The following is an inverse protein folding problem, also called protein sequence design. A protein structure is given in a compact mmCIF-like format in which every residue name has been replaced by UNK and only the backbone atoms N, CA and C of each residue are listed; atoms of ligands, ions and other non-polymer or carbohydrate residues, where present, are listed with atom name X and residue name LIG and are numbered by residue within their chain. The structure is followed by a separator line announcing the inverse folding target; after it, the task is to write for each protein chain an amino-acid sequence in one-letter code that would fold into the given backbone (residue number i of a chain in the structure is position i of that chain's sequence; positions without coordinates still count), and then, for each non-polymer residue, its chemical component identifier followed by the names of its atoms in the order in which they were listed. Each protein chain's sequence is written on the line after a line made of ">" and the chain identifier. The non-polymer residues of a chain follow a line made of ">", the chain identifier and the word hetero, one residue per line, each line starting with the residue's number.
data_IF_770953951835
#
_entry.id   IF_770953951835
#
_cell.length_a   1.000
_cell.length_b   1.000
_cell.length_c   1.000
_cell.angle_alpha   90.00
_cell.angle_beta   90.00
_cell.angle_gamma   90.00
#
_symmetry.space_group_name_H-M   'P 1'
#
loop_
_entity.id
_entity.type
_entity.pdbx_description
1 polymer ?
#
# COMPACT_ATOMS: atom_id res chain seq x y z
N UNK A 1 9.08 -1.15 21.49
CA UNK A 1 7.30 -0.43 20.75
C UNK A 1 7.71 0.88 20.13
N UNK A 2 8.25 1.10 19.18
CA UNK A 2 8.66 2.50 18.04
C UNK A 2 7.11 2.76 17.66
N UNK A 3 6.14 3.27 18.81
CA UNK A 3 4.73 3.54 17.69
C UNK A 3 4.54 4.74 16.52
N UNK A 4 5.67 5.68 16.56
CA UNK A 4 6.15 6.99 16.21
C UNK A 4 6.07 6.74 14.81
N UNK A 5 7.47 5.83 14.51
CA UNK A 5 8.23 5.12 13.13
C UNK A 5 7.53 4.50 12.73
N UNK A 6 6.85 3.46 13.23
CA UNK A 6 5.69 2.73 13.10
C UNK A 6 4.16 3.55 12.00
N UNK A 7 4.11 4.80 12.68
CA UNK A 7 2.72 5.78 12.67
C UNK A 7 3.18 6.44 11.17
N UNK A 8 4.55 6.76 11.25
CA UNK A 8 4.95 7.37 10.25
C UNK A 8 5.04 7.04 8.69
N UNK A 9 5.87 5.71 8.66
CA UNK A 9 5.91 5.04 7.81
C UNK A 9 4.55 4.14 7.40
N UNK A 10 3.41 4.37 7.62
CA UNK A 10 2.14 4.06 7.77
C UNK A 10 0.83 5.20 6.77
N UNK A 11 1.43 6.26 7.65
CA UNK A 11 0.23 7.44 6.93
C UNK A 11 1.07 8.18 6.20
N UNK A 12 2.46 8.32 6.30
CA UNK A 12 3.50 8.85 5.90
C UNK A 12 3.81 8.08 4.33
N UNK A 13 4.58 7.50 4.68
CA UNK A 13 5.48 6.56 3.41
C UNK A 13 4.15 5.61 2.15
N UNK A 14 3.17 4.83 3.31
CA UNK A 14 2.28 3.73 2.58
C UNK A 14 1.37 4.42 1.75
N UNK A 15 0.44 5.54 2.30
CA UNK A 15 -0.73 6.59 1.82
C UNK A 15 -0.40 7.64 1.04
N UNK A 16 1.05 8.51 1.47
CA UNK A 16 0.80 9.53 0.42
C UNK A 16 2.16 9.33 -0.37
N UNK A 17 3.36 8.73 -0.11
CA UNK A 17 4.22 8.17 -1.50
C UNK A 17 3.76 7.40 -2.15
N UNK A 18 3.20 6.42 -1.37
CA UNK A 18 2.74 4.96 -2.82
C UNK A 18 1.15 4.76 -3.11
N UNK A 19 0.27 4.81 -2.16
CA UNK A 19 -0.59 4.47 -2.61
C UNK A 19 -1.48 5.96 -3.16
N UNK A 20 -1.31 7.27 -2.53
CA UNK A 20 -1.88 8.19 -3.01
C UNK A 20 -1.62 8.10 -4.77
N UNK A 21 -0.38 8.11 -5.43
CA UNK A 21 0.29 8.16 -6.64
C UNK A 21 -0.70 7.22 -7.83
N UNK A 22 -0.61 5.99 -6.64
CA UNK A 22 -1.34 4.95 -7.17
C UNK A 22 -3.12 5.16 -7.99
N UNK A 23 -3.29 5.58 -7.19
CA UNK A 23 -4.86 6.22 -6.82
C UNK A 23 -4.85 7.21 -7.74
N UNK A 24 -4.23 8.03 -7.97
CA UNK A 24 -4.20 9.09 -9.03
C UNK A 24 -3.62 8.08 -10.57
N UNK A 25 -3.22 7.80 -11.29
CA UNK A 25 -3.04 6.35 -12.24
C UNK A 25 -4.49 5.93 -12.25
N UNK A 26 -4.99 4.98 -11.19
CA UNK A 26 -6.15 4.51 -11.62
C UNK A 26 -7.14 5.52 -11.69
N UNK A 27 -7.17 6.86 -11.13
CA UNK A 27 -8.61 7.61 -12.14
C UNK A 27 -7.93 7.80 -13.31
N UNK A 28 -6.67 8.30 -13.52
CA UNK A 28 -6.66 8.74 -14.80
C UNK A 28 -6.81 7.52 -16.03
N UNK A 29 -6.55 6.04 -15.60
CA UNK A 29 -6.98 5.31 -16.86
C UNK A 29 -8.21 5.04 -17.14
N UNK A 30 -9.47 6.38 -16.04
CA UNK A 30 -10.59 6.23 -16.62
C UNK A 30 -10.52 7.74 -17.33
N UNK A 31 -9.58 8.34 -17.97
CA UNK A 31 -9.93 9.58 -18.17
C UNK A 31 -8.59 9.84 -19.19
N UNK A 32 -7.99 8.46 -19.33
CA UNK A 32 -7.21 8.55 -20.76
C UNK A 32 -5.33 9.71 -20.69
N UNK A 33 -5.24 9.99 -19.62
CA UNK A 33 -3.90 10.81 -19.30
C UNK A 33 -4.28 12.13 -19.10
N UNK A 34 -5.68 12.62 -18.92
CA UNK A 34 -5.83 13.95 -20.23
C UNK A 34 -6.17 14.91 -18.46
N UNK A 35 -6.52 14.40 -17.43
CA UNK A 35 -6.55 15.11 -16.19
C UNK A 35 -4.84 15.86 -15.35
N UNK A 36 -5.32 17.11 -14.90
CA UNK A 36 -4.01 17.26 -14.09
C UNK A 36 -3.67 16.42 -13.02
N UNK A 37 -2.79 16.00 -12.35
CA UNK A 37 -2.80 15.47 -11.14
C UNK A 37 -2.53 16.58 -10.31
N UNK A 38 -3.72 16.57 -9.53
CA UNK A 38 -4.24 17.46 -8.36
C UNK A 38 -3.18 17.42 -7.29
N UNK A 39 -2.83 18.62 -6.48
CA UNK A 39 -1.96 18.79 -5.57
C UNK A 39 -2.47 17.83 -4.48
N UNK A 40 -1.61 16.97 -3.88
CA UNK A 40 -1.86 16.02 -2.63
C UNK A 40 -3.01 15.32 -3.13
N UNK A 41 -3.58 14.73 -4.18
CA UNK A 41 -4.70 13.81 -4.13
C UNK A 41 -6.14 14.73 -4.46
N UNK A 42 -5.95 16.03 -4.47
CA UNK A 42 -7.11 17.17 -4.85
C UNK A 42 -8.63 16.83 -5.50
N UNK A 43 -9.29 15.84 -5.65
CA UNK A 43 -10.37 16.06 -6.51
C UNK A 43 -10.39 14.24 -6.51
N UNK A 44 -9.85 13.61 -6.06
CA UNK A 44 -9.76 11.99 -6.50
C UNK A 44 -11.51 11.52 -5.50
N UNK A 45 -11.66 11.84 -4.68
CA UNK A 45 -12.87 11.51 -4.12
C UNK A 45 -14.23 12.09 -5.02
N UNK A 46 -14.04 12.59 -6.11
CA UNK A 46 -15.21 13.05 -6.92
C UNK A 46 -14.98 12.35 -8.42
N UNK A 47 -13.54 12.11 -8.78
CA UNK A 47 -13.31 11.45 -10.09
C UNK A 47 -12.97 9.73 -9.69
N UNK A 48 -12.95 9.36 -8.56
CA UNK A 48 -12.35 8.02 -8.50
C UNK A 48 -13.89 7.13 -8.13
N UNK A 49 -14.45 6.23 -8.61
CA UNK A 49 -15.40 4.86 -7.93
C UNK A 49 -15.40 5.42 -6.58
N UNK A 50 -16.82 5.32 -6.41
CA UNK A 50 -17.58 5.15 -4.82
C UNK A 50 -16.39 3.93 -3.80
N UNK A 51 -16.71 2.83 -4.77
CA UNK A 51 -15.79 1.57 -4.12
C UNK A 51 -15.11 1.90 -3.69
N UNK A 52 -13.89 2.54 -4.33
CA UNK A 52 -12.73 2.70 -4.07
C UNK A 52 -12.29 3.56 -3.13
N UNK A 53 -13.11 5.08 -3.13
CA UNK A 53 -12.82 6.04 -2.09
C UNK A 53 -13.59 5.26 -0.58
N UNK A 54 -14.38 4.28 -0.56
CA UNK A 54 -14.78 3.89 0.28
C UNK A 54 -13.72 3.01 1.13
N UNK A 55 -12.80 1.88 0.09
CA UNK A 55 -12.12 1.08 0.74
C UNK A 55 -10.70 2.15 1.25
N UNK A 56 -10.78 3.42 0.53
CA UNK A 56 -8.89 4.03 1.01
C UNK A 56 -9.93 4.45 2.57
N UNK A 57 -11.14 4.74 2.39
CA UNK A 57 -11.80 5.69 3.76
C UNK A 57 -11.65 3.98 4.65
N UNK A 58 -11.73 3.07 4.46
CA UNK A 58 -11.36 1.87 5.46
C UNK A 58 -10.05 1.54 5.92
N UNK A 59 -9.29 2.05 4.99
CA UNK A 59 -7.86 1.61 5.37
C UNK A 59 -7.02 2.94 6.38
N UNK A 60 -8.15 3.79 7.50
CA UNK A 60 -7.59 4.25 8.19
C UNK A 60 -7.41 4.19 9.66
N UNK A 61 -6.34 4.14 10.21
CA UNK A 61 -6.10 3.45 11.68
C UNK A 61 -6.80 4.28 13.18
N UNK A 62 -7.76 3.77 13.43
CA UNK A 62 -7.58 3.91 15.09
C UNK A 62 -6.59 4.10 15.96
N UNK A 63 -6.73 4.25 17.18
CA UNK A 63 -6.11 5.10 18.31
C UNK A 63 -4.99 3.31 18.66
N UNK A 64 -4.87 2.27 18.47
CA UNK A 64 -4.69 1.17 18.66
C UNK A 64 -3.70 0.74 18.41
N UNK A 65 -2.59 -0.19 19.00
CA UNK A 65 -1.57 -0.45 17.92
C UNK A 65 -2.14 -1.49 17.33
N UNK A 66 -3.15 -2.47 17.83
CA UNK A 66 -3.62 -3.60 16.96
C UNK A 66 -4.72 -3.15 15.89
N UNK A 67 -5.42 -1.81 15.52
CA UNK A 67 -6.02 -1.37 14.73
C UNK A 67 -4.73 -0.42 14.05
N UNK A 68 -3.83 -0.49 14.21
CA UNK A 68 -2.41 0.03 13.56
C UNK A 68 -2.24 -0.24 12.61
N UNK A 69 -2.25 -2.32 12.80
CA UNK A 69 -1.52 -3.55 11.94
C UNK A 69 -3.14 -4.25 11.33
N UNK A 70 -3.85 -3.92 11.50
CA UNK A 70 -5.12 -4.25 10.53
C UNK A 70 -4.89 -3.41 9.96
N UNK A 71 -4.98 -1.49 10.18
CA UNK A 71 -5.13 -0.57 8.95
C UNK A 71 -3.81 -1.03 7.89
N UNK A 72 -2.47 -1.86 8.51
CA UNK A 72 -1.22 -1.58 7.29
C UNK A 72 -2.18 -2.89 6.64
N UNK A 73 -2.43 -3.92 7.06
CA UNK A 73 -3.03 -5.02 6.19
C UNK A 73 -4.18 -4.50 4.99
N UNK A 74 -4.68 -3.90 5.49
CA UNK A 74 -6.30 -3.36 4.74
C UNK A 74 -5.15 -2.44 3.73
N UNK A 75 -4.24 -1.45 3.61
CA UNK A 75 -3.67 -0.31 3.46
C UNK A 75 -2.92 -1.39 2.07
N UNK A 76 -2.28 -2.22 2.61
CA UNK A 76 -1.23 -3.31 1.53
C UNK A 76 -2.37 -4.10 0.61
N UNK A 77 -3.74 -4.56 1.02
CA UNK A 77 -4.75 -5.05 0.45
C UNK A 77 -4.71 -4.42 -0.41
N UNK A 78 -5.79 -3.18 -0.40
CA UNK A 78 -5.88 -2.00 -1.53
C UNK A 78 -4.84 -1.97 -2.09
N UNK A 79 -3.80 -1.54 -1.92
CA UNK A 79 -2.90 -0.90 -2.89
C UNK A 79 -2.19 -1.86 -3.98
N UNK A 80 -2.64 -3.29 -3.18
CA UNK A 80 -2.62 -4.64 -4.24
C UNK A 80 -3.42 -4.72 -5.17
N UNK A 81 -4.65 -4.22 -5.00
CA UNK A 81 -5.81 -4.50 -5.85
C UNK A 81 -5.41 -3.09 -6.87
N UNK A 82 -5.25 -1.79 -6.36
CA UNK A 82 -5.30 -0.64 -7.31
C UNK A 82 -4.27 -1.08 -8.30
N UNK A 83 -3.19 -1.57 -7.77
CA UNK A 83 -1.95 -1.82 -8.88
C UNK A 83 -2.01 -2.44 -10.04
N UNK A 84 -2.61 -3.94 -9.34
CA UNK A 84 -3.31 -4.96 -10.43
C UNK A 84 -4.33 -4.29 -11.21
N UNK A 85 -5.55 -3.53 -11.11
CA UNK A 85 -6.03 -2.90 -12.22
C UNK A 85 -5.19 -1.75 -13.08
N UNK A 86 -4.60 -1.06 -12.33
CA UNK A 86 -3.62 -0.04 -13.06
C UNK A 86 -2.52 -0.66 -14.10
N UNK A 87 -1.90 -1.75 -13.63
CA UNK A 87 -1.10 -2.68 -14.09
C UNK A 87 -1.89 -3.16 -15.32
N UNK A 88 -3.00 -3.86 -15.26
CA UNK A 88 -3.59 -4.42 -16.35
C UNK A 88 -4.36 -3.39 -17.09
N UNK A 89 -4.42 -2.23 -17.29
CA UNK A 89 -4.70 -0.94 -18.25
C UNK A 89 -3.33 -0.58 -18.43
N UNK A 90 -2.68 -1.04 -18.20
CA UNK A 90 -1.07 -0.40 -19.18
C UNK A 90 -0.29 -1.15 -19.57
N UNK A 91 -0.82 -2.57 -19.24
CA UNK A 91 -0.27 -3.93 -20.03
C UNK A 91 1.27 -4.18 -19.16
N UNK A 92 1.63 -3.94 -17.61
CA UNK A 92 2.21 -4.25 -16.55
C UNK A 92 1.64 -5.41 -16.08
N UNK A 93 2.73 -6.41 -15.71
CA UNK A 93 2.38 -7.69 -14.88
C UNK A 93 2.69 -7.06 -13.02
N UNK A 94 1.58 -7.24 -12.73
CA UNK A 94 2.11 -7.37 -10.60
C UNK A 94 2.80 -8.03 -10.44
N UNK A 95 4.17 -6.98 -9.75
CA UNK A 95 4.64 -8.86 -9.21
C UNK A 95 4.49 -9.25 -7.76
N UNK A 96 3.21 -10.17 -8.10
CA UNK A 96 2.94 -11.17 -7.05
C UNK A 96 3.73 -11.75 -5.60
N UNK A 97 5.14 -12.35 -6.59
CA UNK A 97 5.58 -13.18 -5.30
C UNK A 97 6.59 -11.77 -4.56
N UNK A 98 6.49 -11.05 -4.89
CA UNK A 98 7.38 -10.09 -4.28
C UNK A 98 6.04 -9.40 -3.04
N UNK A 99 5.30 -9.03 -3.31
CA UNK A 99 4.35 -8.48 -2.56
C UNK A 99 3.37 -9.84 -1.61
N UNK A 100 3.83 -10.97 -2.01
CA UNK A 100 3.50 -11.56 -1.10
C UNK A 100 4.80 -11.89 0.36
N UNK A 101 5.79 -12.11 -0.03
CA UNK A 101 7.12 -12.09 0.66
C UNK A 101 6.89 -10.96 1.81
N UNK A 102 6.68 -9.59 1.65
CA UNK A 102 6.68 -8.70 2.47
C UNK A 102 5.21 -8.63 3.11
N UNK A 103 4.27 -9.15 2.67
CA UNK A 103 3.01 -9.52 3.34
C UNK A 103 3.59 -10.13 4.67
N UNK A 104 3.82 -11.48 3.91
CA UNK A 104 4.74 -12.91 4.99
C UNK A 104 5.39 -12.06 6.24
N UNK A 105 6.49 -11.25 5.52
CA UNK A 105 7.31 -10.69 6.79
C UNK A 105 7.12 -10.07 7.62
N UNK A 106 5.47 -8.92 7.30
CA UNK A 106 4.80 -8.16 8.19
C UNK A 106 4.17 -8.71 9.18
N UNK A 107 3.84 -9.73 8.36
CA UNK A 107 3.07 -11.02 9.41
C UNK A 107 3.57 -11.35 10.87
N UNK A 108 4.60 -12.14 10.22
CA UNK A 108 5.55 -12.38 11.63
C UNK A 108 6.13 -11.16 12.22
N UNK A 109 6.13 -10.13 11.95
CA UNK A 109 6.54 -9.26 13.30
C UNK A 109 5.54 -9.08 13.72
N UNK A 110 3.79 -9.05 13.58
CA UNK A 110 3.45 -9.05 14.24
C UNK A 110 2.85 -9.78 15.12
N UNK A 111 3.44 -10.88 14.32
CA UNK A 111 3.47 -11.86 15.81
C UNK A 111 4.08 -12.76 16.74
N UNK A 112 5.27 -11.71 16.54
CA UNK A 112 6.37 -11.06 17.42
C UNK A 112 7.42 -12.49 17.24
N UNK A 113 7.59 -13.25 16.38
CA UNK A 113 8.32 -14.24 15.59
C UNK A 113 9.73 -13.58 15.44
N UNK A 114 10.74 -13.68 15.88
CA UNK A 114 12.18 -12.95 15.29
C UNK A 114 12.68 -13.29 14.06
N UNK A 115 12.88 -12.40 13.72
CA UNK A 115 14.13 -11.59 12.42
C UNK A 115 14.77 -13.04 12.12
N UNK A 116 14.43 -14.86 11.39
CA UNK A 116 15.50 -15.41 11.47
C UNK A 116 16.78 -14.34 10.58
N UNK A 117 17.97 -14.31 11.12
CA UNK A 117 19.01 -13.52 10.18
C UNK A 117 19.20 -13.99 9.09
N UNK A 118 19.06 -13.31 7.43
CA UNK A 118 19.61 -13.79 6.22
C UNK A 118 20.90 -14.55 6.67
N UNK A 119 20.52 -15.77 6.03
CA UNK A 119 21.58 -16.85 6.14
C UNK A 119 23.08 -16.24 5.17
N UNK A 120 23.87 -15.87 6.47
CA UNK A 120 25.00 -14.99 5.91
C UNK A 120 26.31 -16.18 5.39
N UNK A 121 25.92 -17.55 5.64
CA UNK A 121 26.76 -18.82 5.78
C UNK A 121 26.35 -19.63 4.14
N UNK A 122 26.38 -18.58 2.93
CA UNK A 122 27.20 -18.95 1.95
C UNK A 122 27.97 -18.88 1.73
N UNK A 123 28.80 -19.90 1.32
CA UNK A 123 30.74 -19.88 0.91
C UNK A 123 30.81 -18.47 -0.39
N UNK A 124 31.52 -17.24 -0.21
CA UNK A 124 32.49 -16.88 -1.21
C UNK A 124 32.87 -17.30 -1.99
N UNK A 125 32.61 -17.81 -3.37
CA UNK A 125 33.09 -17.95 -4.29
C UNK A 125 33.19 -16.75 -5.61
#
# INVERSE_FOLDING_TARGET
>A
DELLPAKWCLDYDMRDVYLRPMLEWRMECDHGWSVPAGALGKGLKRRLPPEIWAELEATYAAAGIDDNWDSLFRTIAFFRRIAREVGAHLGYAYPENFDRRVTDHALRMRSGEPLGRPNTDGPIL
#
